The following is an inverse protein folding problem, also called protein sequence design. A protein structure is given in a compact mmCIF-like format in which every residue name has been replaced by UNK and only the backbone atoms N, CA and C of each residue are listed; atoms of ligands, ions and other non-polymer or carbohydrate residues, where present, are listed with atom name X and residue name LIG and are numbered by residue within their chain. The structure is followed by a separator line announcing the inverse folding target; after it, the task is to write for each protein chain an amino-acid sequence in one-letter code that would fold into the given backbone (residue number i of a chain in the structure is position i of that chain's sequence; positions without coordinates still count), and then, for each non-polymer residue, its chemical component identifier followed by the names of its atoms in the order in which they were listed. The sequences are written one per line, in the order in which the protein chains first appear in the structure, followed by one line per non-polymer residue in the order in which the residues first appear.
data_IF_328876903884
#
_entry.id   IF_328876903884
#
_cell.length_a   1.000
_cell.length_b   1.000
_cell.length_c   1.000
_cell.angle_alpha   90.00
_cell.angle_beta   90.00
_cell.angle_gamma   90.00
#
_symmetry.space_group_name_H-M   'P 1'
#
loop_
_entity.id
_entity.type
_entity.pdbx_description
1 polymer ?
#
# COMPACT_ATOMS: atom_id res chain seq x y z
N UNK A 1 -29.41 9.93 7.68
CA UNK A 1 -28.07 11.32 7.78
C UNK A 1 -27.04 10.83 8.06
N UNK A 2 -26.19 9.82 7.97
CA UNK A 2 -25.06 9.67 7.64
C UNK A 2 -24.00 10.07 6.18
N UNK A 3 -25.17 9.61 4.87
CA UNK A 3 -24.53 9.96 3.88
C UNK A 3 -24.52 11.76 3.03
N UNK A 4 -25.84 12.54 3.85
CA UNK A 4 -25.57 13.75 3.63
C UNK A 4 -24.56 15.00 4.44
N UNK A 5 -23.98 13.91 5.63
CA UNK A 5 -23.18 14.12 6.44
C UNK A 5 -21.57 14.08 6.05
N UNK A 6 -21.36 12.56 5.12
CA UNK A 6 -20.55 12.91 4.39
C UNK A 6 -20.10 13.77 2.88
N UNK A 7 -21.03 13.83 2.62
CA UNK A 7 -21.20 15.04 1.14
C UNK A 7 -21.02 16.47 1.66
N UNK A 8 -21.01 16.62 2.96
CA UNK A 8 -21.00 18.27 3.18
C UNK A 8 -19.58 18.00 4.05
N UNK A 9 -18.80 17.09 4.43
CA UNK A 9 -17.62 17.22 4.43
C UNK A 9 -16.08 16.88 3.55
N UNK A 10 -17.07 16.08 2.32
CA UNK A 10 -15.98 16.20 1.36
C UNK A 10 -16.01 17.69 0.66
N UNK A 11 -17.42 18.02 0.82
CA UNK A 11 -17.75 19.60 0.08
C UNK A 11 -16.50 20.60 0.73
N UNK A 12 -16.41 20.31 2.53
CA UNK A 12 -15.68 21.31 3.08
C UNK A 12 -14.20 20.90 3.05
N UNK A 13 -14.08 19.78 2.68
CA UNK A 13 -12.08 19.83 2.09
C UNK A 13 -11.82 20.00 1.41
N UNK A 14 -13.11 19.98 -0.02
CA UNK A 14 -12.72 20.65 -1.58
C UNK A 14 -12.44 22.37 -0.85
N UNK A 15 -12.98 22.85 -0.22
CA UNK A 15 -13.16 24.36 0.39
C UNK A 15 -12.33 24.65 1.01
N UNK A 16 -11.56 23.77 1.95
CA UNK A 16 -10.57 23.97 2.50
C UNK A 16 -9.40 23.86 1.61
N UNK A 17 -9.39 22.84 0.60
CA UNK A 17 -7.97 22.32 -0.25
C UNK A 17 -7.74 23.85 -1.14
N UNK A 18 -9.35 24.53 -1.63
CA UNK A 18 -9.01 25.50 -2.59
C UNK A 18 -8.68 26.36 -1.85
N UNK A 19 -9.20 26.85 -0.81
CA UNK A 19 -8.41 27.74 -0.02
C UNK A 19 -6.94 27.50 0.86
N UNK A 20 -6.31 26.69 0.81
CA UNK A 20 -4.84 26.46 1.27
C UNK A 20 -4.52 26.83 -0.45
N UNK A 21 -4.81 26.32 -1.32
CA UNK A 21 -4.29 26.77 -2.87
C UNK A 21 -4.30 28.08 -3.07
N UNK A 22 -5.23 29.00 -2.45
CA UNK A 22 -5.52 30.02 -3.17
C UNK A 22 -4.17 30.89 -1.83
N UNK A 23 -3.72 30.54 -1.12
CA UNK A 23 -2.66 30.91 0.02
C UNK A 23 -1.31 30.88 -0.92
N UNK A 24 -1.07 29.14 -1.52
CA UNK A 24 0.33 28.91 -2.04
C UNK A 24 0.21 29.72 -3.33
N UNK A 25 -0.86 30.24 -4.35
CA UNK A 25 -0.65 31.06 -4.97
C UNK A 25 0.11 32.98 -4.42
N UNK A 26 -0.41 32.98 -3.75
CA UNK A 26 0.26 34.31 -2.67
C UNK A 26 1.43 34.04 -2.47
N UNK A 27 2.15 33.08 -2.10
CA UNK A 27 3.58 32.57 -1.75
C UNK A 27 4.06 32.70 -2.69
N UNK A 28 5.99 32.21 -2.19
CA UNK A 28 6.68 31.87 -2.64
C UNK A 28 6.75 30.46 -3.15
N UNK A 29 7.01 29.98 -4.59
CA UNK A 29 6.58 28.54 -4.80
C UNK A 29 7.18 27.48 -4.00
N UNK A 30 6.28 26.29 -4.02
CA UNK A 30 6.89 25.55 -2.61
C UNK A 30 8.42 24.70 -2.93
N UNK A 31 8.72 24.88 -2.41
CA UNK A 31 10.71 24.11 -2.59
C UNK A 31 11.18 23.62 -1.15
N UNK A 32 12.23 22.41 -0.93
CA UNK A 32 12.69 22.17 -0.53
C UNK A 32 12.96 20.36 -0.43
N UNK A 33 13.52 19.49 0.63
CA UNK A 33 13.07 17.94 0.70
C UNK A 33 12.20 17.90 1.72
N UNK A 34 11.08 17.00 0.67
CA UNK A 34 9.77 15.99 1.17
C UNK A 34 10.90 15.08 1.00
N UNK A 35 10.45 13.80 2.35
CA UNK A 35 10.75 12.68 2.43
C UNK A 35 9.55 11.60 2.86
N UNK A 36 9.21 11.15 2.33
CA UNK A 36 8.09 9.74 1.96
C UNK A 36 8.08 8.54 2.47
N UNK A 37 7.64 8.05 3.21
CA UNK A 37 7.68 6.71 3.49
C UNK A 37 6.79 5.77 3.46
N UNK A 38 6.71 4.43 2.79
CA UNK A 38 5.51 3.57 2.77
C UNK A 38 6.01 2.20 2.01
N UNK A 39 5.09 1.81 2.02
CA UNK A 39 5.15 -0.16 1.74
C UNK A 39 6.11 0.31 -0.19
N UNK A 40 6.31 -1.26 -0.36
CA UNK A 40 7.20 -1.47 -1.65
C UNK A 40 5.94 -1.68 -2.61
N UNK A 41 4.74 -1.96 -2.34
CA UNK A 41 3.52 -2.08 -3.49
C UNK A 41 2.99 -0.62 -2.85
N UNK A 42 2.84 0.06 -2.37
CA UNK A 42 2.33 1.05 -2.31
C UNK A 42 3.23 2.62 -3.15
N UNK A 43 4.43 2.56 -3.05
CA UNK A 43 5.12 2.84 -4.02
C UNK A 43 5.21 2.82 -5.09
N UNK A 44 5.30 1.24 -5.79
CA UNK A 44 5.24 0.90 -7.43
C UNK A 44 4.43 0.65 -7.59
N UNK A 45 2.94 0.59 -7.10
CA UNK A 45 1.57 0.40 -7.94
C UNK A 45 1.05 1.83 -7.54
N UNK A 46 1.24 2.92 -6.80
CA UNK A 46 0.17 4.01 -6.57
C UNK A 46 1.16 5.30 -7.08
N UNK A 47 2.42 5.67 -5.79
CA UNK A 47 2.91 6.70 -5.90
C UNK A 47 3.81 7.05 -7.13
N UNK A 48 4.59 6.21 -7.65
CA UNK A 48 5.57 6.54 -8.42
C UNK A 48 5.02 6.66 -10.09
N UNK A 49 3.77 6.43 -10.33
CA UNK A 49 2.72 6.63 -11.79
C UNK A 49 2.87 8.15 -11.20
N UNK A 50 2.34 8.43 -10.10
CA UNK A 50 1.69 10.03 -9.87
C UNK A 50 2.65 11.07 -9.67
N UNK A 51 4.06 10.45 -9.22
CA UNK A 51 5.10 11.08 -8.71
C UNK A 51 5.97 12.12 -9.99
N UNK A 52 5.78 11.32 -11.24
CA UNK A 52 6.60 12.01 -12.38
C UNK A 52 5.59 12.79 -12.66
N UNK A 53 4.19 13.22 -12.51
CA UNK A 53 3.19 14.42 -12.93
C UNK A 53 3.93 15.44 -12.01
N UNK A 54 3.62 15.10 -10.21
CA UNK A 54 3.90 16.04 -9.50
C UNK A 54 5.32 16.89 -9.51
N UNK A 55 6.73 15.71 -9.74
CA UNK A 55 7.57 16.65 -9.88
C UNK A 55 7.46 17.71 -11.11
N UNK A 56 7.28 17.39 -11.99
CA UNK A 56 7.02 18.32 -13.25
C UNK A 56 6.39 19.58 -12.72
N UNK A 57 5.18 19.60 -12.00
CA UNK A 57 4.58 20.42 -11.59
C UNK A 57 5.43 21.47 -10.49
N UNK A 58 5.76 20.82 -9.74
CA UNK A 58 6.84 21.19 -8.45
C UNK A 58 8.23 20.96 -8.62
N UNK A 59 9.11 21.67 -9.18
CA UNK A 59 10.49 21.39 -9.53
C UNK A 59 11.51 21.41 -8.66
N UNK A 60 11.14 22.59 -7.22
CA UNK A 60 12.12 23.27 -6.58
C UNK A 60 11.83 22.13 -5.49
N UNK A 61 10.81 20.70 -5.70
CA UNK A 61 10.77 20.04 -4.65
C UNK A 61 11.72 18.70 -4.74
N UNK A 62 12.46 18.32 -3.53
CA UNK A 62 13.58 17.56 -3.23
C UNK A 62 12.82 15.99 -3.12
N UNK A 63 12.37 14.93 -3.91
CA UNK A 63 12.13 13.83 -3.36
C UNK A 63 12.59 12.96 -2.72
N UNK A 64 12.64 12.29 -1.44
CA UNK A 64 13.28 11.28 -0.71
C UNK A 64 12.22 9.94 -0.47
N UNK A 65 12.16 9.10 -1.00
CA UNK A 65 11.25 7.84 -1.21
C UNK A 65 11.89 6.58 -0.38
N UNK A 66 11.19 6.68 1.02
CA UNK A 66 11.81 5.02 1.56
C UNK A 66 10.47 3.92 1.63
N UNK A 67 10.88 2.63 0.50
CA UNK A 67 10.11 2.15 1.25
C UNK A 67 10.43 1.16 1.93
N UNK A 68 9.80 0.93 3.13
CA UNK A 68 10.37 0.30 4.35
C UNK A 68 8.76 -0.51 4.47
N UNK A 69 9.02 -1.58 5.42
CA UNK A 69 7.89 -2.38 5.97
C UNK A 69 7.83 -1.78 7.45
N UNK A 70 8.55 -1.36 8.07
CA UNK A 70 9.00 -0.91 9.66
C UNK A 70 8.26 0.18 9.89
N UNK A 71 7.94 0.59 10.72
CA UNK A 71 6.61 1.69 11.30
C UNK A 71 8.41 2.93 11.93
N UNK A 72 8.07 3.52 10.37
CA UNK A 72 9.06 5.14 10.37
C UNK A 72 8.41 5.27 11.51
N UNK A 73 9.38 6.33 12.30
CA UNK A 73 8.94 7.09 13.04
C UNK A 73 8.96 8.70 12.76
N UNK A 74 7.85 9.23 12.59
CA UNK A 74 7.51 10.64 12.03
C UNK A 74 7.93 11.24 13.28
N UNK A 75 7.28 11.30 13.99
CA UNK A 75 7.77 12.34 15.61
C UNK A 75 9.69 12.12 15.53
N UNK A 76 10.32 11.40 14.78
CA UNK A 76 11.90 11.74 14.77
C UNK A 76 12.31 12.34 13.88
N UNK A 77 11.40 12.87 12.56
CA UNK A 77 11.77 13.32 11.37
C UNK A 77 12.17 12.32 10.25
N UNK A 78 12.30 10.81 10.65
CA UNK A 78 12.58 10.04 9.79
C UNK A 78 11.57 10.39 8.39
N UNK A 79 10.61 10.69 8.04
CA UNK A 79 9.99 11.07 7.21
C UNK A 79 8.63 12.61 7.34
N UNK A 80 8.62 12.97 6.18
CA UNK A 80 7.50 14.14 6.83
C UNK A 80 6.24 13.36 6.40
N UNK A 81 5.83 12.43 5.58
CA UNK A 81 4.89 11.95 4.70
C UNK A 81 4.80 10.38 5.26
N UNK A 82 3.74 9.35 5.31
CA UNK A 82 3.54 8.26 5.33
C UNK A 82 2.68 7.77 4.97
N UNK A 83 2.69 6.45 3.48
CA UNK A 83 1.76 6.31 2.97
C UNK A 83 1.28 4.61 3.34
N UNK A 84 0.56 3.90 4.32
CA UNK A 84 0.46 2.90 5.03
C UNK A 84 -1.08 2.22 4.72
N UNK A 85 -0.91 0.54 4.42
CA UNK A 85 -2.28 -0.15 4.40
C UNK A 85 -2.60 -0.17 5.99
N UNK A 86 -2.96 0.25 6.86
CA UNK A 86 -3.23 0.10 8.03
C UNK A 86 -4.54 0.82 8.61
N UNK A 87 -5.57 -0.43 8.91
CA UNK A 87 -6.72 -0.08 9.62
C UNK A 87 -6.64 0.91 10.98
N UNK A 88 -5.36 0.67 12.04
CA UNK A 88 -4.77 1.27 13.05
C UNK A 88 -4.15 2.41 13.13
N UNK A 89 -3.66 3.67 12.35
CA UNK A 89 -3.10 4.16 12.33
C UNK A 89 -2.27 4.91 13.83
N UNK A 90 -1.00 5.33 14.06
CA UNK A 90 -0.90 5.26 15.54
C UNK A 90 -1.71 6.35 16.11
N UNK A 91 -2.02 6.96 17.25
CA UNK A 91 -2.92 8.34 17.91
C UNK A 91 -2.29 9.57 17.79
N UNK A 92 -1.17 9.42 17.57
CA UNK A 92 -0.12 10.65 17.83
C UNK A 92 0.15 11.18 16.33
N UNK A 93 -0.79 10.41 15.23
CA UNK A 93 -0.08 11.03 13.69
C UNK A 93 -2.11 11.63 13.37
N UNK A 94 -1.87 12.98 13.08
CA UNK A 94 -3.06 13.32 12.15
C UNK A 94 -2.99 12.23 10.60
N UNK A 95 -3.69 11.90 10.02
CA UNK A 95 -3.70 11.01 9.02
C UNK A 95 -5.38 10.91 8.42
N UNK A 96 -5.42 11.12 7.01
CA UNK A 96 -6.39 10.79 6.10
C UNK A 96 -6.43 9.58 5.62
N UNK A 97 -7.71 8.78 5.47
CA UNK A 97 -8.02 7.65 5.12
C UNK A 97 -8.24 8.16 3.27
N UNK A 98 -7.25 7.49 2.64
CA UNK A 98 -7.11 7.99 1.29
C UNK A 98 -7.74 6.27 0.39
N UNK A 99 -8.26 5.86 1.14
CA UNK A 99 -8.89 4.39 0.23
C UNK A 99 -8.86 2.98 0.83
N UNK A 100 -9.15 2.05 0.15
CA UNK A 100 -9.22 0.62 0.63
C UNK A 100 -8.76 -0.28 -0.31
N UNK A 101 -8.16 -0.93 0.35
CA UNK A 101 -6.61 -1.92 -0.85
C UNK A 101 -7.82 -3.31 -0.65
N UNK A 102 -8.36 -4.09 -1.92
CA UNK A 102 -8.83 -4.95 -2.00
C UNK A 102 -7.83 -5.76 -2.20
N UNK A 103 -8.20 -7.27 -1.92
CA UNK A 103 -7.66 -8.81 -1.51
C UNK A 103 -8.13 -9.87 -2.33
N UNK A 104 -7.39 -10.39 -3.49
CA UNK A 104 -8.03 -11.81 -3.87
C UNK A 104 -6.89 -13.11 -4.05
N UNK A 105 -7.00 -14.34 -4.47
CA UNK A 105 -6.35 -15.25 -4.73
C UNK A 105 -5.85 -14.99 -6.32
N UNK A 106 -4.37 -15.34 -6.38
CA UNK A 106 -3.90 -15.20 -7.59
C UNK A 106 -3.13 -16.52 -8.08
N UNK A 107 -2.78 -17.00 -8.84
CA UNK A 107 -1.77 -17.40 -10.15
C UNK A 107 -1.90 -17.23 -11.21
N UNK A 108 -0.52 -17.10 -11.45
CA UNK A 108 -0.21 -17.38 -13.25
C UNK A 108 -0.47 -18.44 -14.08
N UNK A 109 -1.26 -18.17 -15.37
CA UNK A 109 -1.89 -19.05 -16.25
C UNK A 109 -1.18 -20.24 -16.23
N UNK A 110 0.35 -19.93 -16.45
CA UNK A 110 1.25 -20.98 -16.64
C UNK A 110 1.57 -22.03 -15.28
N UNK A 111 1.31 -21.52 -14.45
CA UNK A 111 1.77 -22.24 -13.09
C UNK A 111 -0.02 -23.15 -12.99
N UNK A 112 -1.30 -22.76 -13.27
CA UNK A 112 -2.76 -23.22 -13.21
C UNK A 112 -2.41 -24.04 -14.92
N UNK A 113 -1.66 -24.57 -15.77
CA UNK A 113 -2.32 -24.49 -16.80
C UNK A 113 -2.29 -26.37 -16.98
N UNK A 114 -3.27 -27.07 -17.28
CA UNK A 114 -3.42 -28.32 -17.04
C UNK A 114 -3.79 -28.65 -15.40
N UNK A 115 -4.20 -27.68 -14.38
CA UNK A 115 -4.38 -27.82 -13.18
C UNK A 115 -6.25 -27.91 -12.99
N UNK A 116 -6.35 -28.27 -12.31
CA UNK A 116 -7.89 -27.97 -11.76
C UNK A 116 -8.24 -26.20 -11.14
N UNK A 117 -9.25 -25.58 -11.94
CA UNK A 117 -9.73 -24.62 -11.69
C UNK A 117 -11.13 -24.48 -11.55
N UNK A 118 -11.05 -24.81 -9.49
CA UNK A 118 -10.11 -23.81 -8.49
C UNK A 118 -9.29 -24.70 -8.20
N UNK A 119 -8.11 -24.74 -7.99
CA UNK A 119 -6.68 -25.85 -7.45
C UNK A 119 -7.40 -25.83 -5.94
N UNK A 120 -7.37 -26.82 -5.89
CA UNK A 120 -7.41 -27.15 -4.16
C UNK A 120 -6.55 -26.44 -3.51
N UNK A 121 -6.93 -26.39 -2.05
CA UNK A 121 -5.53 -24.86 -1.02
C UNK A 121 -4.50 -25.98 -0.95
N UNK A 122 -4.72 -27.27 -0.76
CA UNK A 122 -3.72 -28.20 -0.15
C UNK A 122 -2.58 -28.45 -1.10
N UNK A 123 -3.24 -29.03 -2.47
CA UNK A 123 -2.62 -29.34 -3.92
C UNK A 123 -1.66 -28.10 -4.66
N UNK A 124 -2.06 -27.03 -4.05
CA UNK A 124 -1.39 -25.43 -4.38
C UNK A 124 0.12 -25.78 -3.73
N UNK A 125 0.78 -25.44 -4.38
CA UNK A 125 2.62 -24.10 -4.17
C UNK A 125 1.82 -22.80 -3.37
N UNK A 126 1.85 -22.75 -2.00
CA UNK A 126 1.85 -21.47 -1.41
C UNK A 126 2.40 -20.53 -1.28
N UNK A 127 2.79 -19.35 -1.54
CA UNK A 127 3.18 -18.26 -1.55
C UNK A 127 3.01 -17.10 -0.49
N UNK A 128 3.62 -16.77 0.26
CA UNK A 128 3.39 -15.68 1.22
C UNK A 128 4.19 -15.37 1.81
N UNK A 129 3.61 -13.67 2.87
CA UNK A 129 4.94 -13.48 3.42
C UNK A 129 5.89 -14.12 4.86
N UNK A 130 6.83 -14.22 5.08
CA UNK A 130 7.86 -14.62 6.01
C UNK A 130 7.61 -14.09 7.72
N UNK A 131 8.01 -14.24 8.32
CA UNK A 131 8.04 -13.67 9.78
C UNK A 131 7.91 -12.49 10.04
N UNK A 132 8.58 -11.58 9.43
CA UNK A 132 8.94 -10.18 9.11
C UNK A 132 7.51 -9.46 9.27
N UNK A 133 6.45 -10.50 8.59
CA UNK A 133 5.60 -9.32 8.31
C UNK A 133 4.26 -10.46 8.46
N UNK A 134 4.30 -11.08 9.48
CA UNK A 134 3.15 -12.19 10.30
C UNK A 134 1.88 -11.67 10.71
N UNK A 135 2.01 -10.38 10.87
CA UNK A 135 0.67 -9.88 11.43
C UNK A 135 0.03 -8.75 10.07
N UNK A 136 0.54 -9.47 8.68
CA UNK A 136 0.02 -8.62 7.31
C UNK A 136 -1.31 -9.51 7.32
N UNK A 137 -2.53 -8.63 6.83
CA UNK A 137 -3.59 -9.30 6.31
C UNK A 137 -3.59 -10.37 5.37
N UNK A 138 -2.78 -10.84 4.86
CA UNK A 138 -2.93 -11.75 3.99
C UNK A 138 -2.40 -13.16 4.49
N UNK A 139 -1.35 -13.00 5.69
CA UNK A 139 -1.05 -13.75 6.54
C UNK A 139 -1.80 -14.44 7.45
N UNK A 140 -2.47 -13.72 7.99
CA UNK A 140 -3.54 -13.38 9.31
C UNK A 140 -4.85 -14.55 7.97
N UNK A 141 -5.54 -14.11 7.06
CA UNK A 141 -6.31 -14.60 6.47
C UNK A 141 -5.90 -15.94 6.14
N UNK A 142 -4.67 -15.96 5.64
CA UNK A 142 -4.78 -17.47 4.85
C UNK A 142 -4.39 -18.86 6.24
N UNK A 143 -4.03 -18.27 7.95
CA UNK A 143 -3.61 -19.26 8.95
C UNK A 143 -5.59 -19.29 9.47
N UNK A 144 -6.39 -17.99 9.45
CA UNK A 144 -7.43 -18.28 9.79
C UNK A 144 -8.10 -19.44 8.81
N UNK A 145 -8.16 -19.64 7.28
CA UNK A 145 -8.82 -20.21 6.41
C UNK A 145 -8.18 -21.55 6.22
N UNK A 146 -7.00 -21.47 6.77
CA UNK A 146 -6.33 -23.03 6.00
C UNK A 146 -5.37 -23.27 7.45
N UNK A 147 -5.55 -23.41 8.55
CA UNK A 147 -4.37 -23.51 9.59
C UNK A 147 -3.79 -24.46 9.69
N UNK A 148 -3.61 -25.27 9.23
CA UNK A 148 -2.71 -26.78 8.39
C UNK A 148 -1.88 -26.65 7.39
N UNK A 149 -2.05 -25.26 6.91
CA UNK A 149 -1.13 -25.08 5.60
C UNK A 149 0.11 -24.56 5.69
N UNK A 150 1.13 -25.20 5.19
CA UNK A 150 2.42 -24.45 5.16
C UNK A 150 2.57 -23.89 3.82
N UNK A 151 3.22 -21.97 3.54
CA UNK A 151 3.52 -21.76 2.35
C UNK A 151 5.06 -22.89 1.94
N UNK A 152 4.91 -23.29 0.75
CA UNK A 152 6.33 -23.42 0.45
C UNK A 152 6.85 -22.66 -0.06
N UNK A 153 6.97 -21.29 -0.49
CA UNK A 153 7.60 -19.88 -0.59
C UNK A 153 7.36 -18.93 0.27
N UNK A 154 8.15 -18.24 0.47
CA UNK A 154 8.44 -16.85 1.71
C UNK A 154 8.71 -15.63 0.90
N UNK A 155 8.26 -14.34 1.50
CA UNK A 155 9.49 -13.47 1.34
C UNK A 155 8.68 -12.23 2.32
N UNK A 156 9.77 -11.34 2.56
CA UNK A 156 9.63 -9.68 3.03
C UNK A 156 9.43 -8.96 2.75
N UNK A 157 8.48 -9.24 1.70
CA UNK A 157 7.88 -8.49 0.65
C UNK A 157 6.75 -8.49 -0.22
N UNK A 158 5.83 -7.49 -0.02
CA UNK A 158 4.37 -8.13 -0.83
C UNK A 158 4.74 -7.81 -2.47
N UNK A 159 5.37 -7.04 -2.70
CA UNK A 159 5.75 -7.19 -3.95
C UNK A 159 6.74 -8.50 -4.94
N UNK A 160 7.79 -8.79 -3.78
CA UNK A 160 8.16 -9.99 -4.52
C UNK A 160 7.21 -11.08 -4.55
N UNK A 161 6.02 -11.23 -3.38
CA UNK A 161 4.84 -12.09 -3.71
C UNK A 161 3.94 -12.11 -4.67
N UNK A 162 3.68 -10.73 -5.34
CA UNK A 162 3.33 -10.71 -6.41
C UNK A 162 4.20 -10.84 -7.66
N UNK A 163 5.37 -11.40 -7.69
CA UNK A 163 6.52 -11.34 -8.56
C UNK A 163 6.42 -12.83 -8.41
N UNK A 164 6.73 -13.41 -7.77
CA UNK A 164 6.59 -14.43 -7.74
C UNK A 164 5.59 -15.50 -8.47
N UNK A 165 4.35 -15.14 -7.82
CA UNK A 165 2.86 -15.35 -8.62
C UNK A 165 2.88 -15.21 -9.79
N UNK A 166 3.36 -14.45 -10.81
CA UNK A 166 3.84 -13.98 -12.12
C UNK A 166 4.83 -14.59 -12.37
N UNK A 167 5.61 -15.09 -11.83
CA UNK A 167 6.51 -16.05 -12.48
C UNK A 167 6.72 -17.57 -12.32
N UNK A 168 5.02 -17.56 -11.70
CA UNK A 168 4.51 -18.93 -11.63
C UNK A 168 4.95 -20.17 -10.80
N UNK A 169 5.27 -19.62 -9.64
CA UNK A 169 6.03 -19.73 -8.55
C UNK A 169 4.94 -20.87 -7.86
N UNK A 170 3.63 -20.40 -7.79
CA UNK A 170 2.51 -20.72 -7.02
C UNK A 170 0.98 -20.06 -7.04
N UNK A 171 0.58 -20.03 -5.91
CA UNK A 171 -0.89 -19.15 -5.22
C UNK A 171 -0.22 -18.23 -4.20
N UNK A 172 -0.60 -16.87 -4.15
CA UNK A 172 -0.82 -15.72 -3.20
C UNK A 172 -2.05 -15.37 -2.60
N UNK A 173 -2.31 -15.19 -2.16
CA UNK A 173 -3.62 -13.92 -1.64
C UNK A 173 -2.30 -12.39 -1.88
N UNK A 174 -2.83 -12.08 -3.05
CA UNK A 174 -2.34 -10.23 -3.58
C UNK A 174 -3.70 -8.85 -3.16
N UNK A 175 -2.94 -8.32 -3.26
CA UNK A 175 -3.89 -7.14 -3.62
C UNK A 175 -3.74 -6.04 -5.14
#
# INVERSE_FOLDING_TARGET
MALALAGHAERIEDQLQEARDSVLKNGSEPGGVVRITTTDTILHGLLLPLLGEFARAYPRIDLELVASNAIANLSRRDADIAFRATRKPPGHLVGSRLGTIKAALFGASAYLAGRPVPLAPEDADWIALDESLAEHPSVKWRHARFPRLLPKYRCNSVLSVAGAVVSGLGKAVGA
#
